data_IF_637295759791
#
_entry.id   IF_637295759791
#
_cell.length_a   1.000
_cell.length_b   1.000
_cell.length_c   1.000
_cell.angle_alpha   90.00
_cell.angle_beta   90.00
_cell.angle_gamma   90.00
#
_symmetry.space_group_name_H-M   'P 1'
#
loop_
_entity.id
_entity.type
_entity.pdbx_description
1 polymer ?
#
# COMPACT_ATOMS: atom_id res chain seq x y z
N UNK A 1 28.76 -6.08 -0.95
CA UNK A 1 28.53 -6.82 0.14
C UNK A 1 27.72 -7.65 -0.01
N UNK A 2 27.85 -9.17 1.05
CA UNK A 2 27.32 -10.11 1.56
C UNK A 2 26.17 -9.06 2.28
N UNK A 3 24.36 -9.53 1.68
CA UNK A 3 23.43 -8.88 2.70
C UNK A 3 22.46 -9.85 2.48
N UNK A 4 22.31 -9.89 4.17
CA UNK A 4 21.47 -10.93 4.97
C UNK A 4 20.45 -10.12 5.11
N UNK A 5 19.05 -10.72 5.61
CA UNK A 5 18.11 -9.97 6.45
C UNK A 5 18.36 -9.94 7.91
N UNK A 6 17.92 -8.56 8.44
CA UNK A 6 18.16 -8.21 9.45
C UNK A 6 16.83 -7.53 10.15
N UNK A 7 16.50 -8.85 10.72
CA UNK A 7 15.00 -8.36 11.41
C UNK A 7 14.96 -7.70 12.73
N UNK A 8 14.58 -6.59 13.20
CA UNK A 8 13.84 -6.35 14.42
C UNK A 8 13.22 -5.79 14.63
N UNK A 9 12.13 -6.92 15.78
CA UNK A 9 10.72 -7.22 15.69
C UNK A 9 9.95 -7.34 14.46
N UNK A 10 9.34 -6.40 14.00
CA UNK A 10 8.34 -6.66 12.82
C UNK A 10 9.55 -5.65 11.45
N UNK A 11 10.38 -5.39 11.90
CA UNK A 11 10.73 -4.21 10.51
C UNK A 11 12.42 -5.07 10.32
N UNK A 12 12.51 -5.19 8.59
CA UNK A 12 13.53 -5.62 8.64
C UNK A 12 14.46 -4.70 7.99
N UNK A 13 15.82 -4.45 8.77
CA UNK A 13 16.62 -2.91 8.24
C UNK A 13 17.38 -3.37 7.15
N UNK A 14 17.25 -4.63 6.40
CA UNK A 14 18.45 -4.33 5.07
C UNK A 14 17.44 -4.80 4.20
N UNK A 15 17.28 -4.57 2.93
CA UNK A 15 16.59 -4.68 1.62
C UNK A 15 17.88 -5.25 0.52
N UNK A 16 17.57 -6.35 -0.13
CA UNK A 16 18.67 -7.14 -1.29
C UNK A 16 18.26 -6.42 -2.80
N UNK A 17 19.62 -5.81 -3.26
CA UNK A 17 18.85 -5.35 -4.46
C UNK A 17 18.54 -5.82 -5.72
N UNK A 18 19.14 -7.13 -6.04
CA UNK A 18 18.47 -8.12 -6.80
C UNK A 18 17.03 -8.69 -6.15
N UNK A 19 17.06 -8.97 -5.39
CA UNK A 19 16.03 -9.89 -4.79
C UNK A 19 14.50 -8.68 -5.01
N UNK A 20 14.79 -6.82 -4.33
CA UNK A 20 14.16 -6.17 -5.01
C UNK A 20 13.62 -6.13 -6.54
N UNK A 21 14.73 -6.31 -7.41
CA UNK A 21 14.37 -6.34 -8.95
C UNK A 21 13.67 -7.39 -9.67
N UNK A 22 14.11 -8.95 -8.64
CA UNK A 22 13.33 -10.16 -8.82
C UNK A 22 11.74 -9.72 -8.84
N UNK A 23 11.34 -9.16 -7.55
CA UNK A 23 10.03 -8.84 -6.86
C UNK A 23 9.35 -8.28 -7.99
N UNK A 24 9.94 -7.07 -8.18
CA UNK A 24 9.61 -6.32 -9.22
C UNK A 24 9.26 -6.79 -10.80
N UNK A 25 10.24 -7.61 -11.18
CA UNK A 25 9.73 -8.54 -13.03
C UNK A 25 8.72 -9.15 -12.22
N UNK A 26 8.31 -9.78 -11.45
CA UNK A 26 7.52 -10.57 -10.83
C UNK A 26 6.35 -10.11 -11.37
N UNK A 27 6.10 -9.35 -10.54
CA UNK A 27 4.52 -8.19 -10.39
C UNK A 27 4.16 -7.64 -11.64
N UNK A 28 4.96 -7.57 -12.57
CA UNK A 28 5.01 -6.78 -13.84
C UNK A 28 4.66 -8.04 -14.80
N UNK A 29 5.42 -9.22 -14.99
CA UNK A 29 5.31 -10.39 -15.58
C UNK A 29 3.81 -10.70 -15.49
N UNK A 30 3.57 -10.73 -13.95
CA UNK A 30 1.62 -11.03 -13.37
C UNK A 30 0.71 -10.07 -14.02
N UNK A 31 0.98 -9.01 -13.75
CA UNK A 31 -0.08 -7.55 -14.16
C UNK A 31 0.38 -7.89 -16.26
N UNK A 32 1.01 -7.61 -17.03
CA UNK A 32 1.25 -8.41 -18.39
C UNK A 32 -0.08 -9.29 -18.50
N UNK A 33 0.56 -10.30 -18.04
CA UNK A 33 -0.28 -11.45 -18.13
C UNK A 33 -2.18 -11.17 -17.83
N UNK A 34 -2.79 -10.22 -17.41
CA UNK A 34 -3.90 -9.77 -16.75
C UNK A 34 -4.10 -8.82 -18.45
N UNK A 35 -3.64 -8.29 -19.23
CA UNK A 35 -3.57 -7.87 -20.65
C UNK A 35 -3.59 -6.14 -20.37
N UNK A 36 -4.27 -5.92 -21.88
CA UNK A 36 -4.29 -4.14 -21.66
C UNK A 36 -5.83 -4.10 -21.57
N UNK A 37 -6.22 -3.21 -21.03
CA UNK A 37 -7.33 -2.27 -20.81
C UNK A 37 -6.97 -0.84 -21.37
N UNK A 38 -8.28 -0.14 -22.02
CA UNK A 38 -8.78 1.83 -22.52
C UNK A 38 -8.28 2.15 -21.06
N UNK A 39 -7.08 2.04 -20.04
CA UNK A 39 -7.18 3.09 -19.17
C UNK A 39 -6.44 4.32 -19.08
N UNK A 40 -6.09 4.58 -17.76
CA UNK A 40 -5.06 5.86 -17.84
C UNK A 40 -3.87 5.67 -19.08
N UNK A 41 -3.10 6.81 -19.01
CA UNK A 41 -1.81 7.68 -20.43
C UNK A 41 -1.28 7.89 -19.25
N UNK A 42 -1.65 8.57 -18.49
CA UNK A 42 -0.14 9.78 -17.62
C UNK A 42 -0.91 9.29 -15.88
N UNK A 43 0.04 8.73 -15.60
CA UNK A 43 -0.45 9.14 -13.82
C UNK A 43 0.95 9.34 -13.01
N UNK A 44 -0.02 10.18 -12.24
CA UNK A 44 0.90 10.25 -10.50
C UNK A 44 0.56 9.58 -9.97
N UNK A 45 1.51 8.90 -9.04
CA UNK A 45 1.55 7.60 -8.75
C UNK A 45 2.24 8.43 -6.52
N UNK A 46 1.12 8.73 -5.86
CA UNK A 46 1.65 9.58 -4.70
C UNK A 46 2.13 8.07 -3.64
N UNK A 47 3.43 8.15 -3.44
CA UNK A 47 3.56 6.48 -2.38
C UNK A 47 3.90 5.50 -3.29
N UNK A 48 5.04 5.58 -4.49
CA UNK A 48 4.77 4.80 -5.41
C UNK A 48 6.06 3.62 -4.99
N UNK A 49 6.62 3.53 -4.67
CA UNK A 49 7.71 2.35 -4.26
C UNK A 49 7.76 1.25 -3.68
N UNK A 50 6.58 0.92 -2.93
CA UNK A 50 6.20 -0.52 -2.27
C UNK A 50 4.13 -0.85 -2.47
N UNK A 51 4.30 -2.10 -2.26
CA UNK A 51 2.86 -2.39 -1.38
C UNK A 51 1.77 -2.10 -2.76
N UNK A 52 1.05 -1.69 -2.18
CA UNK A 52 -0.31 -0.78 -2.98
C UNK A 52 0.25 0.33 -4.67
N UNK A 53 1.00 1.32 -4.09
CA UNK A 53 1.36 2.29 -4.76
C UNK A 53 2.08 1.59 -5.96
N UNK A 54 3.36 0.36 -5.48
CA UNK A 54 4.15 0.24 -6.63
C UNK A 54 3.56 -0.66 -7.38
N UNK A 55 2.11 -1.55 -6.94
CA UNK A 55 1.68 -2.04 -8.09
C UNK A 55 0.55 -1.59 -8.62
N UNK A 56 0.29 -0.13 -8.53
CA UNK A 56 -0.31 0.82 -9.29
C UNK A 56 0.41 1.35 -10.43
N UNK A 57 1.61 1.54 -9.89
CA UNK A 57 2.90 1.70 -10.92
C UNK A 57 2.99 0.93 -11.99
N UNK A 58 3.11 -0.15 -11.77
CA UNK A 58 3.36 -1.33 -12.63
C UNK A 58 2.18 -1.90 -13.50
N UNK A 59 0.68 -1.55 -12.89
CA UNK A 59 -0.32 -1.97 -13.73
C UNK A 59 -0.58 -0.84 -14.29
N UNK A 60 -0.03 0.64 -14.03
CA UNK A 60 -0.59 1.79 -14.55
C UNK A 60 0.30 1.21 -16.54
N UNK A 61 1.80 1.05 -15.96
CA UNK A 61 2.80 0.49 -17.38
C UNK A 61 2.34 -0.60 -18.02
N UNK A 62 1.85 -1.89 -17.13
CA UNK A 62 1.82 -2.87 -18.02
C UNK A 62 0.62 -3.03 -18.69
N UNK A 63 -0.46 -3.02 -17.73
CA UNK A 63 -2.29 -2.68 -17.93
C UNK A 63 -2.81 -1.41 -19.23
N UNK A 64 -2.68 -0.48 -18.92
CA UNK A 64 -2.51 0.58 -19.32
C UNK A 64 -1.37 1.55 -20.47
N UNK A 65 -0.31 1.16 -20.92
CA UNK A 65 0.84 1.57 -20.94
C UNK A 65 1.23 3.06 -20.86
N UNK A 66 0.86 3.39 -19.82
CA UNK A 66 0.90 5.04 -19.32
C UNK A 66 1.93 5.13 -18.75
N UNK A 67 2.46 6.67 -19.28
CA UNK A 67 3.51 7.04 -18.69
C UNK A 67 3.30 7.29 -16.77
N UNK A 68 4.48 7.27 -16.30
CA UNK A 68 4.34 7.86 -14.93
C UNK A 68 5.01 8.72 -14.15
N UNK A 69 4.98 9.49 -13.17
CA UNK A 69 5.29 10.18 -12.45
C UNK A 69 5.17 9.67 -10.77
N UNK A 70 6.09 9.20 -9.91
CA UNK A 70 6.01 8.44 -9.03
C UNK A 70 6.32 9.69 -7.66
N UNK A 71 5.78 9.82 -6.58
CA UNK A 71 6.90 10.36 -5.59
C UNK A 71 6.97 8.98 -4.41
N UNK A 72 8.14 9.02 -4.09
CA UNK A 72 8.48 8.03 -2.80
C UNK A 72 9.28 9.04 -1.48
N UNK A 73 9.41 8.57 -0.17
CA UNK A 73 9.92 8.61 0.62
C UNK A 73 11.19 7.89 0.69
N UNK A 74 11.91 7.52 0.46
CA UNK A 74 13.52 6.67 0.52
C UNK A 74 14.30 7.03 0.93
N UNK A 75 14.93 6.06 1.60
CA UNK A 75 17.04 6.21 2.31
C UNK A 75 17.34 5.57 1.34
N UNK A 76 18.35 5.75 0.65
CA UNK A 76 18.96 5.88 -0.16
C UNK A 76 20.79 4.92 0.89
N UNK A 77 21.46 4.22 0.10
CA UNK A 77 22.46 3.55 0.15
C UNK A 77 23.53 4.54 0.63
N UNK A 78 24.37 3.55 1.64
CA UNK A 78 25.72 4.80 2.31
C UNK A 78 26.90 4.31 2.45
N UNK A 79 26.65 2.88 1.50
CA UNK A 79 28.68 2.15 1.90
C UNK A 79 28.46 0.95 2.86
N UNK A 80 27.56 1.21 4.33
CA UNK A 80 27.69 0.72 5.38
C UNK A 80 26.14 0.61 5.56
N UNK A 81 25.20 1.04 4.71
CA UNK A 81 23.42 0.42 4.52
C UNK A 81 23.25 0.33 3.82
N UNK A 82 22.31 -0.99 3.38
CA UNK A 82 21.68 -0.73 1.96
C UNK A 82 20.63 0.51 1.99
N UNK A 83 19.92 0.68 1.03
CA UNK A 83 19.13 1.29 0.60
C UNK A 83 17.41 0.52 1.36
N UNK A 84 16.84 1.62 1.35
CA UNK A 84 15.24 0.90 1.76
C UNK A 84 14.86 0.22 0.15
N UNK A 85 14.01 -0.55 0.79
CA UNK A 85 13.21 -1.67 -0.23
C UNK A 85 13.18 -0.94 -1.59
N UNK A 86 12.13 0.20 -1.31
CA UNK A 86 11.63 1.16 -2.74
C UNK A 86 12.44 1.91 -3.20
N UNK A 87 13.83 2.12 -3.35
CA UNK A 87 15.01 2.66 -4.23
C UNK A 87 15.18 1.61 -5.15
N UNK A 88 15.10 0.46 -4.61
CA UNK A 88 15.78 -0.66 -5.59
C UNK A 88 14.61 -1.28 -6.27
N UNK A 89 13.16 -1.06 -5.38
CA UNK A 89 11.77 -1.52 -6.92
C UNK A 89 11.60 -0.22 -7.39
N UNK A 90 12.10 1.12 -7.10
CA UNK A 90 12.25 2.15 -8.00
C UNK A 90 13.29 1.90 -9.79
N UNK A 91 14.31 1.95 -9.11
CA UNK A 91 15.48 1.18 -9.85
C UNK A 91 15.04 0.88 -11.14
N UNK A 92 14.23 -0.52 -10.54
CA UNK A 92 14.00 -1.80 -11.90
C UNK A 92 12.80 -0.94 -12.64
N UNK A 93 11.63 -0.78 -11.75
CA UNK A 93 10.85 -0.13 -12.58
C UNK A 93 11.42 0.58 -13.47
N UNK A 94 12.13 1.78 -13.60
CA UNK A 94 12.66 2.41 -14.28
C UNK A 94 13.15 2.07 -15.86
N UNK A 95 13.95 0.73 -15.06
CA UNK A 95 14.38 -0.21 -16.11
C UNK A 95 13.19 -1.04 -16.63
N UNK A 96 12.29 -1.19 -16.38
CA UNK A 96 11.05 -1.61 -17.22
C UNK A 96 10.18 -0.65 -18.31
N UNK A 97 10.41 0.19 -17.26
CA UNK A 97 9.45 1.72 -18.37
C UNK A 97 10.49 2.10 -19.52
N UNK A 98 11.48 2.13 -19.12
CA UNK A 98 12.78 2.37 -20.75
C UNK A 98 12.49 1.45 -21.85
N UNK A 99 12.97 -0.05 -20.96
CA UNK A 99 12.83 -0.80 -22.04
C UNK A 99 11.14 -1.23 -22.93
N UNK A 100 10.37 -0.27 -22.21
CA UNK A 100 8.96 -0.08 -23.35
C UNK A 100 8.92 1.43 -23.76
N UNK A 101 9.85 1.87 -23.83
CA UNK A 101 9.70 3.42 -24.29
C UNK A 101 8.87 4.01 -23.23
N UNK A 102 8.72 3.95 -22.09
CA UNK A 102 7.89 4.76 -21.49
C UNK A 102 8.55 5.84 -20.57
N UNK A 103 7.51 6.63 -20.53
CA UNK A 103 8.13 7.68 -19.48
C UNK A 103 7.99 7.38 -17.81
N UNK A 104 9.03 7.51 -17.11
CA UNK A 104 8.94 7.25 -15.45
C UNK A 104 10.13 8.20 -14.82
N UNK A 105 9.65 8.66 -14.07
CA UNK A 105 10.57 9.82 -13.37
C UNK A 105 9.72 9.42 -11.77
N UNK A 106 10.75 9.79 -10.59
CA UNK A 106 10.49 9.83 -9.44
C UNK A 106 11.01 10.77 -8.53
N UNK A 107 9.95 11.25 -7.79
CA UNK A 107 10.50 12.61 -6.51
C UNK A 107 10.51 12.22 -5.40
N UNK A 108 11.85 11.74 -4.79
CA UNK A 108 11.75 11.30 -3.60
C UNK A 108 12.03 12.73 -2.32
N UNK A 109 11.01 12.53 -1.62
CA UNK A 109 10.64 13.67 -0.42
C UNK A 109 9.68 13.33 0.04
N UNK A 110 9.04 13.65 1.67
CA UNK A 110 8.14 14.13 1.95
C UNK A 110 6.97 14.80 1.00
N UNK A 111 6.04 13.51 0.83
CA UNK A 111 4.67 14.08 0.35
C UNK A 111 3.89 14.72 0.35
N UNK A 112 3.54 15.03 2.09
CA UNK A 112 3.07 15.94 2.70
C UNK A 112 3.44 17.46 2.30
N UNK A 113 4.66 17.66 2.12
CA UNK A 113 5.85 18.98 2.12
C UNK A 113 4.98 19.78 0.73
N UNK A 114 4.76 20.91 1.02
CA UNK A 114 4.48 21.85 -0.35
C UNK A 114 5.68 21.89 -1.27
N UNK A 115 6.42 21.40 -0.67
CA UNK A 115 8.03 21.53 -1.95
C UNK A 115 7.67 20.32 -2.41
N UNK A 116 7.33 19.35 -2.28
CA UNK A 116 7.23 17.59 -2.81
C UNK A 116 6.52 17.98 -3.78
N UNK A 117 4.96 18.73 -3.39
CA UNK A 117 4.12 18.65 -4.00
C UNK A 117 4.45 20.15 -5.72
N UNK A 118 4.55 21.15 -5.58
CA UNK A 118 5.53 22.16 -6.41
C UNK A 118 6.21 21.04 -7.59
N UNK A 119 7.40 20.20 -6.94
CA UNK A 119 7.72 19.98 -7.76
C UNK A 119 7.19 18.57 -8.62
N UNK A 120 6.17 18.00 -8.00
CA UNK A 120 5.53 17.22 -9.27
C UNK A 120 4.94 18.15 -10.22
N UNK A 121 4.23 18.78 -9.65
CA UNK A 121 3.40 19.92 -10.70
C UNK A 121 4.57 20.32 -11.68
N UNK A 122 5.42 21.01 -11.41
CA UNK A 122 6.62 21.20 -12.47
C UNK A 122 6.90 20.32 -13.23
N UNK A 123 7.12 19.24 -12.97
CA UNK A 123 7.78 17.93 -13.66
C UNK A 123 6.24 17.49 -14.42
N UNK A 124 5.24 17.82 -13.79
CA UNK A 124 4.09 17.55 -14.54
C UNK A 124 3.85 18.25 -15.97
N UNK A 125 3.73 19.42 -16.07
CA UNK A 125 3.90 20.64 -16.72
C UNK A 125 4.92 20.47 -17.57
N UNK A 126 6.16 20.13 -17.28
CA UNK A 126 7.18 20.19 -18.05
C UNK A 126 7.27 19.11 -19.05
N UNK A 127 7.00 17.98 -18.77
CA UNK A 127 7.40 16.30 -18.97
C UNK A 127 5.87 15.76 -19.60
N UNK A 128 5.08 15.87 -18.93
CA UNK A 128 3.30 15.36 -19.10
C UNK A 128 2.24 16.14 -20.13
N UNK A 129 2.58 16.95 -19.43
CA UNK A 129 1.63 18.57 -19.70
C UNK A 129 0.49 18.22 -18.22
N UNK A 130 -0.51 17.00 -18.60
CA UNK A 130 -1.68 16.92 -18.07
C UNK A 130 -0.78 15.16 -17.43
N UNK A 131 -2.03 14.81 -16.07
CA UNK A 131 -2.31 13.30 -16.17
C UNK A 131 -3.84 13.56 -15.97
N UNK A 132 -4.22 12.43 -16.25
CA UNK A 132 -5.82 11.61 -15.85
C UNK A 132 -5.78 10.38 -15.12
N UNK A 133 -4.49 10.45 -14.23
CA UNK A 133 -4.86 8.94 -12.70
C UNK A 133 -3.92 10.12 -11.86
N UNK A 134 -4.27 10.06 -10.70
CA UNK A 134 -3.68 9.97 -9.31
C UNK A 134 -4.11 9.22 -8.36
N UNK A 135 -3.05 8.12 -8.13
CA UNK A 135 -3.21 7.19 -6.85
C UNK A 135 -2.73 7.97 -5.40
N UNK A 136 -3.16 7.78 -4.67
CA UNK A 136 -3.23 8.32 -2.94
C UNK A 136 -2.75 6.88 -2.53
N UNK A 137 -1.46 6.49 -2.07
CA UNK A 137 -1.18 5.62 -1.54
C UNK A 137 0.21 6.08 -0.33
N UNK A 138 -0.43 6.41 0.52
CA UNK A 138 0.36 7.42 1.58
C UNK A 138 -0.37 6.53 3.19
N UNK A 139 0.69 5.75 3.78
CA UNK A 139 0.70 5.24 5.29
C UNK A 139 1.84 5.00 5.78
N UNK A 140 1.85 6.42 6.61
CA UNK A 140 2.89 7.10 7.33
C UNK A 140 3.21 6.87 8.80
N UNK A 141 3.49 7.10 9.55
CA UNK A 141 3.53 7.19 10.78
C UNK A 141 3.34 8.36 11.60
N UNK A 142 3.80 9.64 10.74
CA UNK A 142 3.76 10.71 10.70
C UNK A 142 3.64 11.50 9.89
N UNK A 143 3.12 13.10 10.03
CA UNK A 143 2.81 13.91 8.81
C UNK A 143 3.55 15.20 9.85
N UNK A 144 4.30 16.46 9.10
CA UNK A 144 4.32 17.91 9.62
C UNK A 144 3.57 18.36 8.46
N UNK A 145 2.69 18.85 9.35
CA UNK A 145 1.39 19.97 8.59
C UNK A 145 1.94 21.62 8.40
N UNK A 146 1.16 22.19 7.18
CA UNK A 146 2.03 23.60 6.60
C UNK A 146 2.50 24.47 7.63
N UNK A 147 2.09 24.14 8.68
CA UNK A 147 2.38 25.33 10.20
C UNK A 147 3.77 24.45 10.76
N UNK A 148 4.18 23.51 10.39
CA UNK A 148 5.21 22.96 11.02
C UNK A 148 5.08 21.86 12.36
N UNK A 149 3.71 21.80 12.87
CA UNK A 149 3.21 20.91 13.61
C UNK A 149 3.06 19.66 13.54
N UNK A 150 4.01 18.55 14.26
CA UNK A 150 4.01 17.25 13.84
C UNK A 150 2.73 16.49 14.48
N UNK A 151 2.31 15.52 13.40
CA UNK A 151 0.79 14.77 13.65
C UNK A 151 1.50 13.23 13.50
N UNK A 152 1.07 12.17 14.74
CA UNK A 152 1.92 11.02 15.22
C UNK A 152 0.57 10.12 14.72
N UNK A 153 0.85 9.27 14.05
CA UNK A 153 -0.68 8.12 13.95
C UNK A 153 -0.31 6.95 15.06
N UNK A 154 -1.58 6.65 15.51
CA UNK A 154 -1.90 5.59 16.77
C UNK A 154 -2.72 4.52 16.34
N UNK A 155 -2.47 2.81 16.61
CA UNK A 155 -3.46 2.17 16.76
C UNK A 155 -3.75 1.56 17.82
N UNK A 156 -4.80 2.18 17.61
CA UNK A 156 -5.59 1.86 19.11
C UNK A 156 -7.08 1.82 18.78
N UNK A 157 -8.20 1.45 19.92
CA UNK A 157 -9.52 1.03 19.94
C UNK A 157 -10.37 2.88 20.18
N UNK A 158 -11.38 3.02 19.75
CA UNK A 158 -12.04 4.36 20.22
C UNK A 158 -13.51 3.79 21.43
N UNK A 159 -13.28 3.80 22.10
CA UNK A 159 -14.25 3.73 23.59
C UNK A 159 -13.40 2.96 24.35
N UNK A 160 -13.76 1.59 24.55
CA UNK A 160 -13.14 0.33 25.60
C UNK A 160 -12.10 0.24 25.41
N UNK A 161 -11.32 -0.24 26.16
CA UNK A 161 -9.97 -1.39 26.56
C UNK A 161 -10.50 -2.37 24.76
N UNK A 162 -10.07 -3.23 24.14
CA UNK A 162 -10.30 -4.51 23.48
C UNK A 162 -8.81 -5.68 23.96
N UNK A 163 -9.12 -6.79 24.46
CA UNK A 163 -8.62 -7.67 24.69
C UNK A 163 -8.83 -8.81 23.74
N UNK A 164 -8.07 -9.12 23.40
CA UNK A 164 -8.36 -10.70 22.27
C UNK A 164 -6.73 -11.40 21.78
N UNK A 165 -6.87 -13.17 21.11
CA UNK A 165 -5.66 -13.47 21.00
C UNK A 165 -4.92 -12.64 19.41
N UNK A 166 -3.66 -12.66 20.25
CA UNK A 166 -2.24 -11.99 19.27
C UNK A 166 -1.77 -13.18 18.90
N UNK A 167 -1.21 -13.19 17.84
CA UNK A 167 0.00 -14.56 17.35
C UNK A 167 1.71 -13.76 17.65
N UNK A 168 2.64 -13.29 18.15
CA UNK A 168 3.90 -13.44 18.41
C UNK A 168 4.54 -14.12 17.43
N UNK A 169 4.91 -13.85 15.89
CA UNK A 169 5.82 -14.39 14.94
C UNK A 169 6.91 -14.57 15.40
N UNK A 170 8.03 -14.07 16.65
CA UNK A 170 9.32 -14.36 16.94
C UNK A 170 8.98 -15.96 17.66
N UNK A 171 7.96 -16.37 17.97
CA UNK A 171 8.25 -17.92 18.86
C UNK A 171 6.87 -18.46 18.46
N UNK A 172 6.00 -17.96 17.37
CA UNK A 172 4.71 -18.43 16.90
C UNK A 172 3.80 -19.07 18.00
N UNK A 173 3.84 -18.24 19.57
CA UNK A 173 3.11 -18.22 20.50
C UNK A 173 1.73 -17.28 20.14
N UNK A 174 0.82 -18.09 20.76
CA UNK A 174 -0.50 -17.57 20.73
C UNK A 174 -1.00 -16.62 22.44
N UNK A 175 -0.91 -15.63 22.49
CA UNK A 175 -1.00 -14.65 24.10
C UNK A 175 -2.44 -13.59 23.62
N UNK A 176 -3.24 -13.56 24.56
CA UNK A 176 -4.09 -12.49 24.54
C UNK A 176 -3.33 -11.26 24.83
N UNK A 177 -4.01 -10.12 24.06
CA UNK A 177 -3.26 -8.36 24.16
C UNK A 177 -4.26 -7.33 24.10
N UNK A 178 -3.75 -6.66 25.15
CA UNK A 178 -5.23 -5.79 25.46
C UNK A 178 -4.41 -4.40 24.55
N UNK A 179 -5.49 -3.68 23.74
CA UNK A 179 -5.44 -2.62 22.81
C UNK A 179 -5.99 -1.23 23.93
N UNK A 180 -5.65 -0.68 24.27
CA UNK A 180 -5.98 0.46 25.26
C UNK A 180 -6.90 1.75 24.72
N UNK A 181 -7.83 1.88 24.87
CA UNK A 181 -8.28 3.33 24.47
C UNK A 181 -7.75 4.45 24.01
N UNK A 182 -7.66 5.17 22.70
CA UNK A 182 -7.22 6.03 22.64
C UNK A 182 -7.70 7.55 23.16
N UNK A 183 -6.78 8.66 23.59
CA UNK A 183 -7.49 9.91 23.58
C UNK A 183 -7.83 10.97 22.39
N UNK A 184 -8.54 11.17 22.84
CA UNK A 184 -9.05 12.68 21.69
C UNK A 184 -7.90 13.40 20.64
N UNK A 185 -6.82 13.53 21.73
CA UNK A 185 -5.50 13.90 20.92
C UNK A 185 -5.32 13.05 19.93
N UNK A 186 -5.08 11.60 20.24
CA UNK A 186 -4.46 10.50 19.98
C UNK A 186 -5.34 10.47 18.16
N UNK A 187 -6.65 10.57 18.44
CA UNK A 187 -8.01 9.94 17.57
C UNK A 187 -7.36 11.35 16.80
N UNK A 188 -7.66 12.62 16.65
CA UNK A 188 -7.53 13.54 16.18
C UNK A 188 -5.79 13.84 15.12
N UNK A 189 -5.01 13.31 15.64
CA UNK A 189 -3.59 12.81 15.56
C UNK A 189 -3.60 11.86 14.55
N UNK A 190 -4.45 11.07 14.46
CA UNK A 190 -4.41 10.03 13.53
C UNK A 190 -4.93 10.49 12.41
N UNK A 191 -6.28 11.05 12.66
CA UNK A 191 -6.77 11.78 11.45
C UNK A 191 -6.23 12.62 10.23
N UNK A 192 -5.24 13.45 11.45
CA UNK A 192 -4.41 14.16 10.50
C UNK A 192 -3.28 13.99 9.77
N UNK A 193 -2.79 12.62 9.78
CA UNK A 193 -1.57 11.72 9.42
C UNK A 193 -2.15 10.47 8.34
N UNK A 194 -3.57 10.01 8.59
CA UNK A 194 -4.07 8.72 7.51
C UNK A 194 -5.79 8.89 6.84
N UNK A 195 -6.08 10.53 7.37
CA UNK A 195 -7.20 10.90 6.86
C UNK A 195 -6.56 10.84 5.50
N UNK A 196 -8.16 11.81 4.91
CA UNK A 196 -8.18 12.71 3.82
C UNK A 196 -7.49 13.79 3.49
N UNK A 197 -7.11 14.40 4.11
CA UNK A 197 -6.53 16.11 4.80
C UNK A 197 -6.09 16.56 3.20
N UNK A 198 -4.53 15.49 3.64
CA UNK A 198 -3.64 15.76 2.18
C UNK A 198 -3.55 14.98 1.06
N UNK A 199 -4.59 14.26 0.69
CA UNK A 199 -5.43 14.00 -0.41
C UNK A 199 -5.85 15.00 -1.34
N UNK A 200 -7.35 15.97 -0.23
CA UNK A 200 -7.49 17.17 -0.85
C UNK A 200 -6.36 18.22 -1.17
N UNK A 201 -5.85 18.14 -0.54
CA UNK A 201 -4.50 19.16 -0.48
C UNK A 201 -3.82 19.05 -1.71
N UNK A 202 -3.52 17.37 -2.35
CA UNK A 202 -2.76 17.23 -3.41
C UNK A 202 -3.59 17.37 -4.62
N UNK A 203 -5.19 17.55 -4.64
CA UNK A 203 -6.11 17.21 -5.70
C UNK A 203 -5.99 19.01 -6.01
N UNK A 204 -6.20 19.82 -4.89
CA UNK A 204 -6.75 20.90 -4.76
C UNK A 204 -5.40 21.83 -5.30
N UNK A 205 -3.97 21.11 -5.27
CA UNK A 205 -2.67 22.02 -6.21
C UNK A 205 -2.32 21.20 -7.46
N UNK A 206 -3.11 20.07 -7.65
CA UNK A 206 -3.33 20.05 -9.20
C UNK A 206 -4.12 20.59 -9.71
N UNK A 207 -5.38 20.72 -9.58
CA UNK A 207 -6.29 21.69 -10.13
C UNK A 207 -5.90 22.96 -10.47
N UNK A 208 -5.18 23.72 -9.26
CA UNK A 208 -5.31 25.02 -9.13
C UNK A 208 -3.88 25.49 -10.21
N UNK A 209 -2.96 24.27 -10.45
CA UNK A 209 -2.11 24.72 -11.38
C UNK A 209 -2.51 23.76 -12.72
N UNK A 210 -3.88 23.45 -12.88
CA UNK A 210 -4.33 23.14 -14.51
C UNK A 210 -3.43 21.93 -14.93
N UNK A 211 -2.87 20.93 -14.22
CA UNK A 211 -2.75 19.66 -14.57
C UNK A 211 -3.33 18.54 -14.17
N UNK A 212 -4.15 18.68 -14.49
CA UNK A 212 -5.50 17.22 -14.03
C UNK A 212 -6.12 17.55 -15.73
N UNK A 213 -6.14 16.03 -16.70
CA UNK A 213 -7.23 16.01 -17.55
C UNK A 213 -8.94 16.19 -16.78
N UNK A 214 -9.92 16.84 -18.11
CA UNK A 214 -11.29 16.78 -17.43
C UNK A 214 -11.44 14.98 -17.25
N UNK A 215 -12.56 14.94 -16.16
CA UNK A 215 -13.05 13.75 -15.89
C UNK A 215 -11.36 13.11 -15.17
N UNK A 216 -10.35 13.55 -14.91
CA UNK A 216 -9.18 13.16 -14.36
C UNK A 216 -10.22 12.20 -13.36
N UNK A 217 -9.21 11.20 -13.07
CA UNK A 217 -9.49 9.75 -11.78
C UNK A 217 -8.71 9.68 -10.71
N UNK A 218 -8.54 10.03 -9.27
CA UNK A 218 -8.21 10.12 -8.14
C UNK A 218 -8.84 8.62 -7.47
N UNK A 219 -7.60 8.02 -6.82
CA UNK A 219 -7.76 6.97 -6.55
C UNK A 219 -7.09 6.51 -4.90
N UNK A 220 -8.06 6.86 -3.87
CA UNK A 220 -7.38 6.56 -2.17
C UNK A 220 -7.29 5.07 -1.91
N UNK A 221 -6.51 4.05 -1.30
CA UNK A 221 -6.57 2.66 -0.52
C UNK A 221 -6.76 2.91 0.66
N UNK A 222 -7.79 2.35 1.06
CA UNK A 222 -8.84 1.84 2.82
C UNK A 222 -8.57 0.28 2.75
N UNK A 223 -8.60 -0.34 3.54
CA UNK A 223 -9.17 -0.99 4.69
C UNK A 223 -10.61 -1.06 5.40
N UNK A 224 -11.20 -2.12 5.68
CA UNK A 224 -11.88 -2.14 6.60
C UNK A 224 -12.22 -3.60 7.37
N UNK A 225 -12.09 -4.46 6.78
CA UNK A 225 -11.75 -5.63 7.73
C UNK A 225 -13.40 -6.64 8.45
N UNK A 226 -12.93 -7.76 8.60
CA UNK A 226 -14.11 -8.26 8.91
C UNK A 226 -14.71 -7.66 10.54
N UNK A 227 -15.61 -8.35 10.89
CA UNK A 227 -16.20 -7.92 12.42
C UNK A 227 -15.22 -8.35 13.46
N UNK A 228 -14.39 -9.38 13.05
CA UNK A 228 -13.14 -9.44 14.45
C UNK A 228 -12.44 -8.79 14.37
N UNK A 229 -12.20 -7.81 13.61
CA UNK A 229 -11.43 -6.59 13.58
C UNK A 229 -11.75 -5.35 14.42
N UNK A 230 -13.02 -5.69 13.78
CA UNK A 230 -13.55 -3.94 13.80
C UNK A 230 -13.57 -3.28 15.40
N UNK A 231 -13.14 -4.05 16.18
CA UNK A 231 -12.59 -3.04 17.39
C UNK A 231 -11.55 -2.56 17.51
N UNK A 232 -10.33 -2.80 16.77
CA UNK A 232 -9.26 -1.71 16.28
C UNK A 232 -9.09 -1.56 15.06
N UNK A 233 -9.90 -2.03 14.07
CA UNK A 233 -9.54 -1.21 12.71
C UNK A 233 -10.59 -0.46 12.70
N UNK A 234 -12.03 -0.93 12.21
CA UNK A 234 -13.37 -0.33 11.75
C UNK A 234 -13.62 0.75 13.12
N UNK A 235 -13.93 0.56 14.19
CA UNK A 235 -14.02 1.35 15.26
C UNK A 235 -12.84 1.65 15.96
N UNK A 236 -12.05 2.13 14.88
CA UNK A 236 -10.36 2.34 15.83
C UNK A 236 -10.02 3.44 15.24
N UNK A 237 -8.66 3.99 15.74
CA UNK A 237 -8.52 5.22 15.42
C UNK A 237 -8.13 5.49 14.12
N UNK A 238 -7.62 3.95 13.52
CA UNK A 238 -7.12 4.23 11.68
C UNK A 238 -9.56 4.45 11.19
N UNK A 239 -9.99 3.65 11.67
CA UNK A 239 -11.51 3.64 11.10
C UNK A 239 -11.59 5.24 11.07
N UNK A 240 -11.98 5.45 11.80
CA UNK A 240 -12.54 7.25 11.90
C UNK A 240 -11.42 8.12 10.74
N UNK A 241 -10.05 7.71 10.74
CA UNK A 241 -9.16 8.32 9.66
C UNK A 241 -9.90 7.91 8.26
N UNK A 242 -10.25 6.66 8.13
CA UNK A 242 -10.42 6.12 6.69
C UNK A 242 -12.41 6.71 6.56
N UNK A 243 -12.80 6.93 7.71
CA UNK A 243 -14.08 7.68 7.52
C UNK A 243 -14.07 8.75 7.22
N UNK A 244 -12.89 9.59 7.44
CA UNK A 244 -12.38 11.06 7.01
C UNK A 244 -12.05 10.84 5.79
N UNK A 245 -11.44 10.09 5.55
CA UNK A 245 -11.04 9.51 4.48
C UNK A 245 -11.80 9.66 2.91
N UNK A 246 -13.17 9.02 3.59
CA UNK A 246 -14.34 8.98 3.03
C UNK A 246 -15.55 10.32 2.41
N UNK A 247 -15.34 10.81 3.66
CA UNK A 247 -15.60 12.38 3.51
C UNK A 247 -15.06 13.26 2.81
N UNK A 248 -13.88 13.36 2.62
CA UNK A 248 -12.99 14.04 1.61
C UNK A 248 -13.44 13.61 0.59
N UNK A 249 -13.11 12.08 0.40
CA UNK A 249 -13.84 11.83 -1.38
C UNK A 249 -14.87 12.18 -1.72
N UNK A 250 -16.39 13.16 -0.85
CA UNK A 250 -17.19 12.84 -1.55
C UNK A 250 -17.25 14.78 -1.54
N UNK A 251 -16.37 15.41 -0.56
CA UNK A 251 -15.64 16.98 -0.92
C UNK A 251 -15.25 16.84 -1.55
N UNK A 252 -14.44 16.15 -2.40
CA UNK A 252 -13.17 16.22 -3.88
C UNK A 252 -14.20 16.62 -4.93
N UNK A 253 -15.25 15.26 -4.92
CA UNK A 253 -16.27 15.36 -6.30
C UNK A 253 -17.36 16.47 -5.95
N UNK A 254 -17.50 17.16 -5.00
CA UNK A 254 -18.38 18.03 -4.75
C UNK A 254 -17.72 19.54 -5.36
N UNK A 255 -16.43 19.34 -4.95
CA UNK A 255 -15.65 20.92 -4.93
C UNK A 255 -15.05 20.93 -6.70
N UNK A 256 -15.11 19.51 -7.10
CA UNK A 256 -14.14 19.46 -8.71
C UNK A 256 -14.95 18.63 -9.34
N UNK A 257 -16.56 18.93 -10.40
CA UNK A 257 -16.81 18.40 -10.65
C UNK A 257 -16.51 17.51 -11.84
N UNK A 258 -15.04 17.94 -12.42
CA UNK A 258 -14.46 17.41 -13.16
C UNK A 258 -13.34 16.64 -12.80
N UNK A 259 -12.89 15.97 -11.62
CA UNK A 259 -12.11 15.19 -11.19
C UNK A 259 -12.99 13.97 -10.64
N UNK A 260 -12.83 12.87 -10.60
CA UNK A 260 -14.14 11.91 -9.97
C UNK A 260 -12.75 10.96 -8.89
N UNK A 261 -13.11 10.84 -7.72
CA UNK A 261 -12.62 10.48 -6.35
C UNK A 261 -13.28 9.29 -6.23
N UNK A 262 -12.80 8.60 -6.10
CA UNK A 262 -13.14 7.15 -5.79
C UNK A 262 -12.27 6.54 -4.56
N UNK A 263 -12.57 5.63 -3.66
CA UNK A 263 -11.80 5.25 -2.99
C UNK A 263 -11.53 3.28 -3.18
N UNK A 264 -10.71 2.87 -3.16
CA UNK A 264 -11.07 1.25 -3.40
C UNK A 264 -10.36 0.61 -1.74
N UNK A 265 -11.12 -0.08 -1.26
CA UNK A 265 -11.19 -0.98 -0.23
C UNK A 265 -10.85 -2.31 -0.47
N UNK A 266 -9.60 -2.61 -0.05
CA UNK A 266 -8.53 -3.66 -0.57
C UNK A 266 -8.56 -4.71 0.51
N UNK A 267 -8.09 -5.70 0.35
CA UNK A 267 -8.14 -6.85 1.12
C UNK A 267 -6.84 -6.78 2.11
N UNK A 268 -7.06 -7.53 3.18
CA UNK A 268 -5.89 -7.49 4.44
C UNK A 268 -5.03 -8.29 4.03
N UNK A 269 -3.91 -7.85 3.97
CA UNK A 269 -2.53 -8.46 3.86
C UNK A 269 -1.14 -8.01 4.61
N UNK A 270 -0.17 -8.73 4.16
CA UNK A 270 1.13 -8.37 5.17
C UNK A 270 1.68 -6.95 4.85
N UNK A 271 1.86 -6.49 5.82
CA UNK A 271 2.99 -5.14 5.12
C UNK A 271 3.57 -5.13 6.38
N UNK A 272 4.34 -4.32 6.20
CA UNK A 272 5.30 -3.89 7.35
C UNK A 272 4.20 -3.33 8.32
N UNK A 273 3.62 -2.68 7.99
CA UNK A 273 3.06 -1.40 9.29
C UNK A 273 1.76 -2.85 9.74
N UNK A 274 1.25 -3.27 9.39
CA UNK A 274 0.26 -4.48 10.01
C UNK A 274 0.50 -5.80 10.42
N UNK A 275 2.18 -5.63 10.82
CA UNK A 275 2.78 -6.83 11.11
C UNK A 275 3.47 -6.66 12.70
N UNK A 276 3.46 -4.88 12.98
CA UNK A 276 3.27 -4.19 14.26
C UNK A 276 1.60 -4.21 15.06
N UNK A 277 0.82 -4.25 14.27
CA UNK A 277 -0.70 -4.27 15.03
C UNK A 277 -0.77 -5.50 15.61
N UNK A 278 -1.37 -5.12 17.39
CA UNK A 278 -2.38 -6.61 17.90
C UNK A 278 -2.99 -7.48 17.27
N UNK A 279 -3.01 -8.55 17.48
CA UNK A 279 -4.70 -8.90 17.05
C UNK A 279 -4.46 -9.32 15.29
N UNK A 280 -3.76 -8.50 14.80
CA UNK A 280 -3.62 -8.53 13.08
C UNK A 280 -2.94 -9.33 12.33
N UNK A 281 -1.63 -9.67 12.85
CA UNK A 281 -0.79 -10.60 12.86
C UNK A 281 -1.50 -12.58 12.96
N UNK A 282 -2.36 -12.62 13.98
CA UNK A 282 -3.36 -13.61 13.49
C UNK A 282 -3.63 -13.96 12.53
N UNK A 283 -5.08 -13.15 12.24
CA UNK A 283 -6.15 -12.42 11.58
C UNK A 283 -5.28 -13.23 10.24
N UNK A 284 -4.65 -12.52 9.90
CA UNK A 284 -3.65 -12.10 8.53
C UNK A 284 -3.76 -13.88 8.56
N UNK A 285 -2.57 -14.61 9.51
CA UNK A 285 -1.86 -15.66 8.73
C UNK A 285 -2.64 -17.07 8.91
N UNK A 286 -4.30 -17.03 9.77
CA UNK A 286 -5.18 -17.44 9.53
C UNK A 286 -5.94 -17.57 7.77
N UNK A 287 -6.52 -16.32 7.56
CA UNK A 287 -6.93 -15.35 6.31
C UNK A 287 -6.19 -16.24 5.18
N UNK A 288 -4.95 -16.02 5.02
CA UNK A 288 -4.13 -16.35 4.16
C UNK A 288 -3.97 -18.03 4.41
N UNK A 289 -4.49 -18.74 5.10
CA UNK A 289 -4.64 -20.36 5.08
C UNK A 289 -6.01 -20.87 4.69
N UNK A 290 -6.65 -20.31 4.97
CA UNK A 290 -8.35 -20.17 4.76
C UNK A 290 -8.68 -19.60 2.66
N UNK A 291 -7.87 -18.41 2.78
CA UNK A 291 -7.97 -18.06 1.06
C UNK A 291 -7.16 -18.61 0.05
N UNK A 292 -5.67 -18.97 0.47
CA UNK A 292 -5.02 -20.00 -0.20
C UNK A 292 -5.77 -20.88 -0.80
N UNK A 293 -6.44 -22.17 0.82
CA UNK A 293 -7.31 -23.24 0.41
C UNK A 293 -8.55 -22.90 -0.18
N UNK A 294 -8.81 -22.04 -1.01
CA UNK A 294 -10.40 -21.58 -1.29
C UNK A 294 -9.77 -21.49 -2.93
N UNK A 295 -8.08 -20.93 -3.14
CA UNK A 295 -7.94 -20.59 -4.40
C UNK A 295 -8.02 -19.21 -4.62
N UNK A 296 -8.02 -18.09 -3.70
CA UNK A 296 -8.67 -16.78 -3.91
C UNK A 296 -8.26 -15.46 -3.19
N UNK A 297 -6.42 -16.31 -2.78
CA UNK A 297 -5.65 -15.21 -2.11
C UNK A 297 -5.44 -14.52 -3.22
N UNK A 298 -5.05 -13.32 -2.32
CA UNK A 298 -4.79 -12.40 -3.88
C UNK A 298 -3.65 -10.89 -2.88
N UNK A 299 -2.23 -11.33 -3.24
CA UNK A 299 -1.50 -10.11 -2.89
C UNK A 299 -1.55 -8.79 -3.59
N UNK A 300 -0.45 -7.64 -3.42
CA UNK A 300 -1.02 -6.47 -3.99
C UNK A 300 -1.17 -6.36 -4.99
N UNK A 301 -0.23 -6.98 -6.02
CA UNK A 301 0.04 -6.50 -7.57
C UNK A 301 -1.52 -7.52 -8.11
N UNK A 302 -1.75 -8.70 -7.33
CA UNK A 302 -3.11 -9.09 -8.16
C UNK A 302 -4.07 -8.78 -7.90
N UNK A 303 -4.52 -7.99 -6.53
CA UNK A 303 -5.46 -7.07 -6.25
C UNK A 303 -5.61 -5.76 -6.92
N UNK A 304 -4.04 -5.33 -7.66
CA UNK A 304 -4.40 -3.61 -8.33
C UNK A 304 -4.19 -4.28 -9.75
N UNK A 305 -4.02 -5.55 -10.61
CA UNK A 305 -4.14 -5.58 -11.54
C UNK A 305 -5.80 -5.88 -11.60
N UNK A 306 -6.36 -6.87 -10.88
CA UNK A 306 -8.09 -6.72 -10.66
C UNK A 306 -8.73 -5.73 -10.76
N UNK A 307 -7.78 -4.65 -9.92
CA UNK A 307 -8.63 -2.99 -9.77
C UNK A 307 -8.80 -2.67 -10.81
N UNK A 308 -7.51 -2.53 -11.47
CA UNK A 308 -7.42 -1.69 -13.00
C UNK A 308 -8.01 -2.52 -13.98
N UNK A 309 -8.30 -3.60 -13.86
CA UNK A 309 -8.96 -4.70 -15.34
C UNK A 309 -10.26 -5.18 -15.01
N UNK A 310 -10.48 -5.00 -14.12
CA UNK A 310 -11.93 -5.92 -14.29
C UNK A 310 -13.06 -4.23 -13.63
N UNK A 311 -12.42 -3.75 -12.54
CA UNK A 311 -13.26 -2.68 -11.84
C UNK A 311 -12.94 -1.35 -11.98
N UNK A 312 -11.81 -0.52 -12.37
CA UNK A 312 -11.22 1.05 -12.72
C UNK A 312 -11.80 0.99 -14.01
N UNK A 313 -11.51 0.27 -14.98
CA UNK A 313 -11.81 0.42 -16.97
C UNK A 313 -12.07 -0.21 -17.06
N UNK A 314 -13.36 -0.45 -16.58
CA UNK A 314 -14.49 -0.93 -17.94
C UNK A 314 -15.28 -0.10 -18.53
N UNK A 315 -15.75 -1.21 -19.73
CA UNK A 315 -16.56 -0.15 -20.54
C UNK A 315 -18.01 0.22 -20.33
N UNK A 316 -18.48 0.07 -18.99
CA UNK A 316 -19.55 0.66 -18.45
C UNK A 316 -19.30 1.63 -16.97
N UNK A 317 -17.97 1.78 -17.48
CA UNK A 317 -17.28 2.85 -16.20
C UNK A 317 -17.51 2.03 -14.57
N UNK A 318 -16.76 2.77 -13.49
CA UNK A 318 -16.60 1.98 -12.19
C UNK A 318 -17.52 1.39 -11.87
N UNK A 319 -17.64 0.37 -10.94
CA UNK A 319 -18.54 -0.72 -10.10
C UNK A 319 -18.28 -0.04 -8.80
N UNK A 320 -19.38 0.95 -7.92
CA UNK A 320 -18.99 1.10 -6.59
C UNK A 320 -20.02 0.37 -5.83
N UNK A 321 -20.08 0.23 -5.06
CA UNK A 321 -20.88 0.00 -3.71
C UNK A 321 -21.64 0.93 -3.66
N UNK A 322 -22.69 0.85 -2.62
CA UNK A 322 -23.67 2.34 -2.50
C UNK A 322 -23.13 3.15 -1.47
N UNK A 323 -21.67 2.80 -1.10
CA UNK A 323 -20.72 3.39 0.06
C UNK A 323 -19.76 4.10 -1.31
N UNK A 324 -20.11 4.01 -2.62
CA UNK A 324 -19.29 4.80 -3.32
C UNK A 324 -17.57 4.11 -3.50
N UNK A 325 -17.43 2.83 -2.90
CA UNK A 325 -16.33 2.32 -3.16
C UNK A 325 -16.33 1.10 -4.00
N UNK A 326 -15.27 0.80 -4.28
CA UNK A 326 -14.73 -0.12 -4.95
C UNK A 326 -14.19 -1.31 -4.24
N UNK A 327 -15.14 -2.10 -3.95
CA UNK A 327 -14.40 -3.39 -3.37
C UNK A 327 -13.23 -4.49 -3.19
N UNK A 328 -12.41 -4.24 -3.37
CA UNK A 328 -11.32 -5.49 -3.73
C UNK A 328 -11.29 -6.73 -2.58
N UNK A 329 -12.00 -6.32 -1.55
CA UNK A 329 -11.62 -6.75 -0.41
C UNK A 329 -13.36 -7.65 -0.54
N UNK A 330 -14.10 -7.78 -1.61
CA UNK A 330 -15.10 -8.75 -1.95
C UNK A 330 -14.70 -9.98 -1.59
N UNK A 331 -13.43 -11.31 -1.95
CA UNK A 331 -13.11 -12.27 -1.93
C UNK A 331 -12.48 -12.34 -0.32
N UNK A 332 -12.01 -11.51 0.54
CA UNK A 332 -11.93 -12.12 1.69
C UNK A 332 -13.22 -11.68 2.84
N UNK A 333 -14.45 -10.92 2.58
CA UNK A 333 -15.40 -10.75 2.91
C UNK A 333 -16.62 -11.82 2.52
N UNK A 334 -16.32 -12.83 1.69
CA UNK A 334 -17.56 -13.84 1.60
C UNK A 334 -17.84 -14.66 2.94
N UNK A 335 -19.34 -14.83 2.99
CA UNK A 335 -19.78 -15.45 4.35
C UNK A 335 -18.84 -16.56 4.26
N UNK A 336 -18.31 -17.56 3.00
CA UNK A 336 -17.68 -18.77 3.35
C UNK A 336 -16.46 -18.50 4.06
N UNK A 337 -15.66 -17.28 3.65
CA UNK A 337 -13.69 -17.35 4.20
C UNK A 337 -14.46 -16.84 5.68
N UNK A 338 -15.21 -15.87 5.96
CA UNK A 338 -15.15 -15.21 7.42
C UNK A 338 -15.91 -16.64 8.36
N UNK A 339 -17.16 -17.28 7.62
CA UNK A 339 -16.89 -18.46 8.92
C UNK A 339 -15.86 -19.39 9.01
N UNK A 340 -14.95 -19.88 7.82
CA UNK A 340 -14.06 -20.57 8.41
C UNK A 340 -13.40 -19.86 8.71
N UNK A 341 -12.60 -18.80 8.74
CA UNK A 341 -11.84 -17.67 9.62
C UNK A 341 -12.75 -17.74 11.29
N UNK A 342 -13.53 -17.70 11.37
CA UNK A 342 -14.38 -17.73 12.62
C UNK A 342 -13.72 -18.97 13.51
N UNK A 343 -14.00 -20.25 12.67
CA UNK A 343 -13.64 -21.06 13.57
C UNK A 343 -11.93 -21.59 13.66
N UNK A 344 -11.45 -21.39 13.08
CA UNK A 344 -10.40 -21.68 12.52
C UNK A 344 -10.02 -20.34 14.11
N UNK A 345 -10.35 -19.16 14.16
CA UNK A 345 -10.20 -18.53 15.07
C UNK A 345 -10.43 -18.68 16.72
N UNK A 346 -11.22 -18.88 16.82
CA UNK A 346 -11.60 -20.11 17.86
C UNK A 346 -10.97 -21.50 18.45
N UNK A 347 -10.57 -21.80 17.60
CA UNK A 347 -9.74 -23.42 17.71
C UNK A 347 -8.31 -23.15 18.04
N UNK A 348 -7.96 -22.14 17.15
CA UNK A 348 -6.39 -21.77 17.27
C UNK A 348 -5.69 -21.57 18.92
N UNK A 349 -4.73 -22.36 18.89
CA UNK A 349 -3.86 -22.20 20.25
C UNK A 349 -2.69 -22.11 19.92
N UNK A 350 -1.67 -22.19 20.77
CA UNK A 350 0.03 -22.04 20.76
C UNK A 350 0.31 -23.47 20.01
N UNK A 351 -0.17 -24.48 20.32
CA UNK A 351 0.08 -25.72 20.01
C UNK A 351 -0.52 -26.73 18.62
N UNK A 352 -1.58 -25.79 18.39
CA UNK A 352 -1.72 -26.00 16.69
C UNK A 352 -2.12 -24.69 15.92
N UNK A 353 -0.91 -23.56 16.26
CA UNK A 353 -0.79 -22.66 15.37
C UNK A 353 -0.45 -23.09 13.86
N UNK A 354 0.11 -24.24 13.51
CA UNK A 354 0.57 -24.64 12.53
C UNK A 354 -0.76 -24.92 11.70
N UNK A 355 -1.85 -25.68 12.39
CA UNK A 355 -2.65 -26.57 11.74
C UNK A 355 -3.61 -25.63 11.13
N UNK A 356 -3.88 -24.22 11.64
CA UNK A 356 -4.85 -22.95 11.48
C UNK A 356 -4.04 -22.04 10.45
N UNK A 357 -2.68 -21.43 11.15
CA UNK A 357 -2.36 -20.65 10.67
C UNK A 357 -1.13 -20.71 9.10
N UNK A 358 -1.18 -20.32 8.52
CA UNK A 358 -0.31 -19.92 7.32
C UNK A 358 0.78 -18.91 7.40
N UNK A 359 1.64 -19.60 8.76
CA UNK A 359 3.56 -18.90 8.76
C UNK A 359 4.15 -18.93 8.42
N UNK A 360 4.70 -20.08 7.12
CA UNK A 360 5.70 -19.94 6.82
C UNK A 360 5.32 -19.02 5.46
N UNK A 361 4.31 -19.64 4.77
CA UNK A 361 3.47 -18.07 3.99
C UNK A 361 3.17 -16.47 4.24
N UNK A 362 3.34 -15.94 5.87
CA UNK A 362 3.12 -14.98 6.34
C UNK A 362 4.77 -14.56 6.16
N UNK A 363 5.80 -15.35 6.40
CA UNK A 363 6.88 -14.89 6.75
C UNK A 363 7.86 -14.84 4.91
N UNK A 364 7.09 -15.31 4.47
CA UNK A 364 7.38 -15.00 3.13
C UNK A 364 6.94 -13.99 2.46
N UNK A 365 5.76 -13.74 2.70
CA UNK A 365 5.27 -12.33 2.15
C UNK A 365 6.29 -11.03 2.73
N UNK A 366 6.45 -11.35 3.82
CA UNK A 366 7.50 -10.49 4.61
C UNK A 366 8.90 -10.62 4.55
N UNK A 367 9.53 -11.29 3.95
CA UNK A 367 10.65 -11.68 3.03
C UNK A 367 10.73 -10.53 1.92
N UNK A 368 9.91 -11.36 1.05
CA UNK A 368 9.81 -10.69 -0.26
C UNK A 368 9.48 -9.12 0.19
N UNK A 369 8.82 -8.54 0.56
CA UNK A 369 9.39 -7.45 0.59
C UNK A 369 10.09 -6.44 1.00
N UNK A 370 11.52 -7.33 1.03
CA UNK A 370 12.39 -6.76 1.21
C UNK A 370 13.53 -7.56 0.47
N UNK A 371 13.07 -8.02 -0.41
CA UNK A 371 13.87 -8.69 -1.65
C UNK A 371 14.39 -10.07 -1.19
N UNK A 372 14.54 -10.72 -0.12
CA UNK A 372 14.77 -12.10 0.28
C UNK A 372 13.64 -13.13 -0.32
N UNK A 373 14.87 -14.50 0.06
CA UNK A 373 13.54 -15.51 -0.36
C UNK A 373 13.31 -15.60 -1.43
N UNK A 374 13.37 -15.08 -2.57
CA UNK A 374 13.34 -15.23 -3.98
C UNK A 374 14.60 -16.68 -4.63
N UNK A 375 13.53 -17.70 -5.39
CA UNK A 375 14.24 -19.10 -5.35
C UNK A 375 15.59 -18.82 -6.61
N UNK A 376 15.53 -17.67 -7.16
CA UNK A 376 16.59 -17.24 -8.47
C UNK A 376 17.30 -16.51 -7.80
N UNK A 377 17.92 -16.44 -6.56
CA UNK A 377 18.46 -15.53 -6.23
C UNK A 377 19.63 -15.99 -5.39
N UNK A 378 20.99 -15.89 -5.60
CA UNK A 378 21.76 -16.05 -4.98
C UNK A 378 22.28 -15.07 -4.12
N UNK A 379 22.31 -14.99 -2.71
CA UNK A 379 22.25 -14.44 -1.61
C UNK A 379 24.10 -14.53 -0.90
N UNK A 380 24.34 -15.52 -1.29
CA UNK A 380 25.60 -15.64 -1.17
C UNK A 380 27.08 -14.58 -1.70
N UNK A 381 26.30 -14.01 -2.85
CA UNK A 381 27.00 -13.47 -4.03
C UNK A 381 27.58 -11.82 -3.06
N UNK A 382 28.28 -11.65 -3.67
CA UNK A 382 29.02 -9.92 -2.99
C UNK A 382 27.98 -9.19 -4.31
N UNK A 383 27.17 -8.60 -3.34
CA UNK A 383 26.13 -7.62 -4.52
C UNK A 383 26.56 -5.57 -4.13
N UNK A 384 26.78 -5.13 -4.89
CA UNK A 384 26.93 -3.66 -4.57
C UNK A 384 25.17 -3.14 -4.39
N UNK A 385 25.36 -2.75 -3.25
CA UNK A 385 23.69 -1.92 -2.69
C UNK A 385 23.89 -0.28 -2.93
N UNK A 386 24.65 0.08 -3.29
CA UNK A 386 24.80 1.58 -3.58
C UNK A 386 24.26 1.80 -5.27
N UNK A 387 23.52 1.55 -5.87
CA UNK A 387 22.89 1.90 -7.11
C UNK A 387 22.06 3.18 -7.47
N UNK A 388 22.88 3.58 -8.60
CA UNK A 388 21.94 5.28 -9.15
C UNK A 388 21.04 4.77 -9.95
N UNK A 389 20.22 5.38 -9.68
CA UNK A 389 18.71 5.53 -10.39
C UNK A 389 18.46 6.01 -10.97
N UNK A 390 18.60 6.60 -12.44
CA UNK A 390 18.19 7.02 -13.18
C UNK A 390 16.93 7.36 -13.39
N UNK A 391 16.72 9.26 -13.52
CA UNK A 391 15.33 9.35 -13.10
C UNK A 391 14.28 9.95 -11.79
N UNK A 392 15.40 9.52 -10.85
CA UNK A 392 15.08 10.12 -9.34
C UNK A 392 15.62 11.63 -9.39
N UNK A 393 14.69 12.53 -8.65
CA UNK A 393 14.93 13.69 -8.76
C UNK A 393 14.36 14.14 -7.11
N UNK A 394 15.82 15.05 -6.16
CA UNK A 394 15.64 14.92 -5.04
C UNK A 394 14.85 16.73 -4.83
#
# INVERSE_FOLDING_TARGET
>A
MIIEPKVREYICTTAHPQGCAESVRNQADYACKQGMVNGTKKALIIGCSTGYGLASRICALENCGADTLGIMFERQANGRRTATPGCYNTAEFHRLAAEKGAYAKTVNGDAFSKEIKDKAIELIKKDLGKVDLVVYSLAAPRRTDSEGKIWSSCLKTTGEAFTEKSLDLRNNEIAEKTVEPATEEEVLSTVKVMGGEDWADWIDALKAADVLTENAVTVAYSYIGPELTYPIYYHGTIGTAKQHLQKTMSEINQAHPDVCAVISVNKGLVTQASAAIPVVPLYFAILYKVMKKAGNHENCIQQIARLFTQKLYTPTGFRTDENGFIRMDDYELTPEIQEEVKKCWKAVTTDTVKEYCDIDGYWEDFYHMFGFRYEDIDYTQDVDADIEIDGVVM
#
